data_IF_177321026461
#
_entry.id   IF_177321026461
#
_cell.length_a   1.000
_cell.length_b   1.000
_cell.length_c   1.000
_cell.angle_alpha   90.00
_cell.angle_beta   90.00
_cell.angle_gamma   90.00
#
_symmetry.space_group_name_H-M   'P 1'
#
loop_
_entity.id
_entity.type
_entity.pdbx_description
1 polymer ?
#
# COMPACT_ATOMS: atom_id res chain seq x y z
N UNK A 1 -22.68 -32.82 -24.43
CA UNK A 1 -22.61 -31.36 -23.11
C UNK A 1 -21.70 -32.08 -22.41
N UNK A 2 -19.87 -32.15 -22.75
CA UNK A 2 -19.17 -32.05 -22.23
C UNK A 2 -18.96 -31.57 -20.97
N UNK A 3 -19.11 -31.64 -19.44
CA UNK A 3 -18.99 -30.63 -17.95
C UNK A 3 -17.86 -30.36 -18.44
N UNK A 4 -17.19 -29.57 -18.35
CA UNK A 4 -15.99 -28.95 -18.19
C UNK A 4 -15.33 -29.33 -16.97
N UNK A 5 -14.18 -29.66 -16.90
CA UNK A 5 -13.60 -29.99 -15.58
C UNK A 5 -12.94 -28.79 -15.10
N UNK A 6 -12.98 -28.51 -14.09
CA UNK A 6 -12.94 -26.94 -13.49
C UNK A 6 -11.29 -27.78 -13.04
N UNK A 7 -10.03 -27.27 -13.28
CA UNK A 7 -8.94 -27.83 -13.14
C UNK A 7 -8.70 -26.65 -11.56
N UNK A 8 -9.25 -27.36 -10.73
CA UNK A 8 -8.73 -26.63 -9.58
C UNK A 8 -6.88 -27.15 -9.06
N UNK A 9 -6.11 -26.37 -9.86
CA UNK A 9 -4.75 -26.30 -9.19
C UNK A 9 -4.63 -25.94 -8.27
N UNK A 10 -4.15 -27.11 -7.00
CA UNK A 10 -4.18 -27.42 -5.53
C UNK A 10 -2.84 -26.50 -5.32
N UNK A 11 -2.94 -25.28 -5.45
CA UNK A 11 -1.94 -24.40 -5.24
C UNK A 11 -1.53 -24.59 -3.28
N UNK A 12 -0.24 -25.38 -3.19
CA UNK A 12 0.52 -25.74 -2.27
C UNK A 12 0.23 -24.58 -0.68
N UNK A 13 -0.06 -25.07 0.47
CA UNK A 13 -0.86 -24.09 1.43
C UNK A 13 0.34 -23.55 2.14
N UNK A 14 1.68 -23.10 1.63
CA UNK A 14 2.78 -22.74 1.52
C UNK A 14 3.47 -22.33 0.22
N UNK A 15 3.92 -20.96 -0.20
CA UNK A 15 4.20 -20.83 -1.48
C UNK A 15 5.83 -20.16 -1.28
N UNK A 16 6.57 -20.95 -2.12
CA UNK A 16 7.94 -20.14 -1.89
C UNK A 16 8.61 -18.81 -1.84
N UNK A 17 9.42 -18.27 -1.13
CA UNK A 17 9.61 -17.56 -0.74
C UNK A 17 9.98 -16.97 -2.05
N UNK A 18 9.96 -16.10 -2.40
CA UNK A 18 10.39 -14.67 -3.60
C UNK A 18 12.00 -14.90 -3.21
N UNK A 19 12.74 -14.61 -2.08
CA UNK A 19 13.99 -14.12 -2.11
C UNK A 19 14.77 -15.41 -1.49
N UNK A 20 15.64 -15.80 -1.76
CA UNK A 20 16.48 -16.47 -1.04
C UNK A 20 18.15 -16.08 -0.73
N UNK A 21 18.53 -16.07 0.38
CA UNK A 21 19.92 -16.08 0.66
C UNK A 21 20.79 -17.29 0.26
N UNK A 22 21.58 -16.65 -0.29
CA UNK A 22 23.16 -17.50 -0.73
C UNK A 22 24.17 -17.18 0.02
N UNK A 23 24.91 -18.10 0.43
CA UNK A 23 26.10 -17.95 1.21
C UNK A 23 27.45 -18.55 0.46
N UNK A 24 28.62 -17.53 0.16
CA UNK A 24 29.11 -18.24 -0.91
C UNK A 24 30.55 -17.81 -0.80
N UNK A 25 32.25 -18.66 -0.42
CA UNK A 25 33.23 -17.49 0.15
C UNK A 25 33.38 -16.35 1.02
N UNK A 26 32.47 -16.39 1.98
CA UNK A 26 32.23 -15.76 3.08
C UNK A 26 31.58 -14.25 2.64
N UNK A 27 31.19 -14.33 1.57
CA UNK A 27 30.09 -13.17 1.65
C UNK A 27 28.77 -14.23 1.35
N UNK A 28 27.57 -12.97 1.75
CA UNK A 28 26.25 -13.50 1.61
C UNK A 28 25.53 -12.42 0.81
N UNK A 29 24.58 -13.09 0.15
CA UNK A 29 23.55 -11.98 -1.18
C UNK A 29 22.27 -12.70 -0.98
N UNK A 30 21.17 -11.95 -1.40
CA UNK A 30 20.20 -12.36 -1.89
C UNK A 30 19.68 -12.67 -3.10
N UNK A 31 19.23 -13.46 -3.51
CA UNK A 31 18.73 -13.80 -4.88
C UNK A 31 17.32 -13.42 -4.87
N UNK A 32 16.67 -12.73 -5.43
CA UNK A 32 14.90 -12.29 -5.94
C UNK A 32 15.33 -11.99 -7.41
N UNK A 33 13.84 -12.24 -7.93
CA UNK A 33 13.92 -12.35 -9.27
C UNK A 33 14.95 -12.48 -10.51
N UNK A 34 15.69 -11.44 -10.77
CA UNK A 34 17.02 -11.70 -11.21
C UNK A 34 17.76 -10.58 -10.72
N UNK A 35 17.62 -10.28 -9.52
CA UNK A 35 18.81 -9.60 -8.51
C UNK A 35 19.40 -10.19 -7.99
N UNK A 36 20.97 -9.78 -7.48
CA UNK A 36 22.06 -10.20 -6.70
C UNK A 36 21.93 -8.99 -5.67
N UNK A 37 21.76 -8.73 -4.59
CA UNK A 37 21.73 -7.99 -3.41
C UNK A 37 22.50 -8.34 -2.19
N UNK A 38 23.74 -7.74 -1.97
CA UNK A 38 24.48 -8.32 -1.26
C UNK A 38 23.84 -7.95 0.39
N UNK A 39 24.52 -8.38 1.29
CA UNK A 39 24.17 -8.40 2.45
C UNK A 39 24.91 -7.91 3.57
N UNK A 40 24.76 -6.91 4.31
CA UNK A 40 25.15 -6.95 5.56
C UNK A 40 26.50 -5.36 5.16
N UNK A 41 26.79 -4.84 6.23
CA UNK A 41 27.92 -3.66 6.27
C UNK A 41 28.62 -3.48 7.72
N UNK A 42 28.87 -2.44 7.83
CA UNK A 42 29.84 -1.97 9.42
C UNK A 42 28.76 -1.11 9.96
N UNK A 43 28.64 -1.43 11.13
CA UNK A 43 27.39 -0.66 11.98
C UNK A 43 28.21 0.44 12.34
N UNK A 44 27.64 1.39 11.88
CA UNK A 44 27.75 2.87 12.37
C UNK A 44 28.13 2.95 13.43
N UNK A 45 29.15 4.32 13.58
CA UNK A 45 29.26 4.57 15.08
C UNK A 45 28.44 6.07 15.67
N UNK A 46 28.09 5.86 17.37
CA UNK A 46 27.68 7.40 17.85
C UNK A 46 28.40 8.31 17.58
N UNK A 47 28.28 9.25 17.03
CA UNK A 47 29.23 10.30 17.33
C UNK A 47 29.04 11.06 18.85
N UNK A 48 29.83 12.07 19.14
CA UNK A 48 30.11 12.37 20.58
C UNK A 48 29.40 13.21 20.97
N UNK A 49 28.62 13.57 21.05
CA UNK A 49 27.42 14.47 21.32
C UNK A 49 26.00 14.23 21.03
N UNK A 50 26.22 12.69 20.03
CA UNK A 50 24.58 11.93 20.20
C UNK A 50 24.36 10.98 21.10
N UNK A 51 22.78 11.08 21.32
CA UNK A 51 22.33 9.92 21.84
C UNK A 51 21.97 8.69 21.02
N UNK A 52 22.52 7.39 21.50
CA UNK A 52 21.93 6.54 20.79
C UNK A 52 20.57 5.60 21.50
N UNK A 53 19.73 5.40 20.62
CA UNK A 53 18.36 5.88 20.67
C UNK A 53 17.87 4.09 20.76
N UNK A 54 17.86 3.50 19.62
CA UNK A 54 18.38 1.97 19.14
C UNK A 54 19.13 1.83 17.93
N UNK A 55 19.32 0.56 18.04
CA UNK A 55 19.57 -0.40 16.82
C UNK A 55 18.96 -0.80 16.16
N UNK A 56 18.99 -1.00 14.85
CA UNK A 56 17.82 -1.61 13.75
C UNK A 56 18.15 -1.90 12.40
N UNK A 57 17.49 -2.79 11.37
CA UNK A 57 18.31 -2.62 10.08
C UNK A 57 17.81 -1.93 9.07
N UNK A 58 17.87 -1.24 8.35
CA UNK A 58 17.37 -0.79 7.03
C UNK A 58 18.18 -1.20 5.49
N UNK A 59 17.11 -0.41 4.45
CA UNK A 59 17.87 -0.83 3.36
C UNK A 59 18.78 0.61 2.84
N UNK A 60 19.92 -0.02 2.09
CA UNK A 60 20.70 0.96 1.09
C UNK A 60 19.32 2.10 0.19
N UNK A 61 19.42 2.89 -0.02
CA UNK A 61 18.55 3.61 -0.80
C UNK A 61 18.97 3.10 -2.64
N UNK A 62 19.89 2.47 -2.86
CA UNK A 62 20.74 2.98 -4.11
C UNK A 62 20.82 1.21 -4.66
N UNK A 63 21.30 0.73 -3.65
CA UNK A 63 21.61 -1.09 -4.15
C UNK A 63 20.66 -1.87 -3.61
N UNK A 64 19.72 -1.59 -2.15
CA UNK A 64 18.66 -2.25 -1.48
C UNK A 64 19.20 -2.81 -0.47
N UNK A 65 20.72 -3.10 -0.27
CA UNK A 65 21.65 -4.28 0.60
C UNK A 65 20.60 -3.31 1.64
N UNK A 66 20.38 -4.57 2.83
CA UNK A 66 19.78 -4.74 4.18
C UNK A 66 21.50 -4.64 5.04
N UNK A 67 21.35 -3.45 6.28
CA UNK A 67 22.56 -3.13 6.33
C UNK A 67 21.80 -2.85 8.40
N UNK A 68 22.96 -3.12 8.69
CA UNK A 68 22.74 -2.14 10.15
C UNK A 68 22.47 -0.79 10.56
N UNK A 69 21.83 -0.75 11.14
CA UNK A 69 21.28 0.88 11.14
C UNK A 69 21.77 1.13 12.86
N UNK A 70 21.82 2.35 13.32
CA UNK A 70 21.08 3.19 14.21
C UNK A 70 20.32 4.08 14.34
N UNK A 71 19.49 4.55 14.93
CA UNK A 71 18.88 5.96 15.75
C UNK A 71 19.17 6.85 16.49
N UNK A 72 19.54 7.81 16.23
CA UNK A 72 20.37 8.52 17.07
C UNK A 72 19.89 9.83 17.46
N UNK A 73 19.78 10.62 18.68
CA UNK A 73 19.37 11.69 18.81
C UNK A 73 20.29 13.27 18.74
N UNK A 74 19.81 14.11 17.92
CA UNK A 74 20.56 15.21 18.02
C UNK A 74 19.81 16.25 17.61
N UNK A 75 20.27 17.82 18.25
CA UNK A 75 19.48 18.90 18.21
C UNK A 75 17.78 18.52 18.53
N UNK A 76 17.21 17.57 19.46
CA UNK A 76 15.72 17.18 19.39
C UNK A 76 15.06 16.55 18.13
N UNK A 77 15.89 16.28 17.41
CA UNK A 77 15.70 15.24 16.55
C UNK A 77 15.86 13.88 15.89
N UNK A 78 15.60 12.96 15.41
CA UNK A 78 16.17 11.89 15.06
C UNK A 78 16.48 11.49 14.09
N UNK A 79 18.04 10.82 13.73
CA UNK A 79 18.27 10.16 12.50
C UNK A 79 18.73 9.02 12.52
N UNK A 80 18.63 8.70 11.66
CA UNK A 80 18.78 7.14 11.05
C UNK A 80 20.18 7.08 10.40
N UNK A 81 20.92 6.21 10.88
CA UNK A 81 22.43 5.84 9.92
C UNK A 81 22.67 4.60 9.58
N UNK A 82 23.44 4.28 8.64
CA UNK A 82 23.73 3.39 8.03
C UNK A 82 25.17 3.43 6.83
N UNK A 83 25.76 2.50 7.36
CA UNK A 83 27.02 2.49 5.71
C UNK A 83 26.90 1.49 4.80
N UNK A 84 26.88 1.66 3.67
CA UNK A 84 26.78 0.53 2.71
C UNK A 84 28.58 0.86 2.21
N UNK A 85 28.57 -0.46 2.36
CA UNK A 85 30.66 -0.89 1.70
C UNK A 85 30.32 0.01 0.19
N UNK A 86 29.36 -0.05 -0.74
CA UNK A 86 29.50 0.69 -2.22
C UNK A 86 28.95 2.02 -2.42
N UNK A 87 28.05 2.64 -1.22
CA UNK A 87 27.28 3.57 -1.40
C UNK A 87 27.94 4.59 -0.31
N UNK A 88 28.75 4.40 0.86
CA UNK A 88 29.16 5.20 1.21
C UNK A 88 27.99 5.73 3.17
N UNK A 89 28.31 6.81 3.31
CA UNK A 89 27.51 6.84 5.01
C UNK A 89 26.36 7.53 3.96
N UNK A 90 25.04 7.14 4.74
CA UNK A 90 23.71 7.33 5.00
C UNK A 90 23.16 7.73 6.03
N UNK A 91 23.02 9.13 5.90
CA UNK A 91 22.00 9.63 7.35
C UNK A 91 21.06 10.79 6.93
N UNK A 92 20.21 10.08 7.34
CA UNK A 92 18.77 10.97 7.20
C UNK A 92 18.03 11.17 8.14
N UNK A 93 17.28 12.19 8.39
CA UNK A 93 15.77 12.65 9.23
C UNK A 93 14.92 11.15 9.50
N UNK A 94 15.02 10.63 10.69
CA UNK A 94 14.11 10.28 10.98
C UNK A 94 12.87 10.40 11.30
N UNK A 95 12.95 11.40 12.52
CA UNK A 95 11.78 12.11 13.23
C UNK A 95 12.26 13.51 13.26
N UNK A 96 11.18 14.60 13.02
CA UNK A 96 11.68 15.66 13.53
C UNK A 96 11.20 15.82 14.84
N UNK A 97 11.02 15.33 15.30
CA UNK A 97 10.59 15.91 17.46
C UNK A 97 11.34 14.86 18.02
N UNK A 98 11.85 14.87 18.90
CA UNK A 98 12.42 13.70 19.68
C UNK A 98 11.60 13.69 20.63
N UNK A 99 10.92 14.47 21.17
CA UNK A 99 9.73 14.63 22.11
C UNK A 99 8.87 13.99 22.07
N UNK A 100 7.93 14.59 20.98
CA UNK A 100 6.51 13.74 20.60
C UNK A 100 6.95 12.57 20.01
N UNK A 101 8.41 12.28 19.58
CA UNK A 101 8.45 10.74 19.03
C UNK A 101 8.15 9.67 20.93
N UNK A 102 9.17 10.59 21.47
CA UNK A 102 9.23 9.81 23.39
C UNK A 102 7.80 9.68 23.65
N UNK A 103 6.97 10.13 22.98
CA UNK A 103 4.90 10.10 23.93
C UNK A 103 4.99 9.21 23.02
N UNK A 104 4.82 9.09 21.88
CA UNK A 104 4.34 7.81 20.43
C UNK A 104 4.76 6.67 21.19
N UNK A 105 6.06 6.74 21.58
CA UNK A 105 6.42 5.59 21.37
C UNK A 105 6.35 4.69 22.72
N UNK A 106 5.26 5.61 24.20
CA UNK A 106 4.82 5.05 25.00
C UNK A 106 3.36 3.94 24.94
N UNK A 107 3.23 4.16 23.51
CA UNK A 107 1.96 3.61 22.72
C UNK A 107 2.33 2.38 21.80
N UNK A 108 3.60 2.07 21.76
CA UNK A 108 4.06 1.44 20.80
C UNK A 108 3.38 -0.24 21.81
N UNK A 109 2.98 -0.81 20.85
CA UNK A 109 2.26 -2.39 21.42
C UNK A 109 3.13 -3.63 19.87
N UNK A 110 3.52 -4.04 20.37
CA UNK A 110 4.13 -5.41 19.23
C UNK A 110 2.62 -6.05 19.14
N UNK A 111 2.47 -6.43 18.19
CA UNK A 111 1.04 -7.31 17.48
C UNK A 111 1.03 -8.73 18.14
N UNK A 112 0.48 -9.72 18.26
CA UNK A 112 0.42 -10.97 18.96
C UNK A 112 0.31 -11.97 17.42
N UNK A 113 1.59 -11.21 16.95
CA UNK A 113 1.92 -12.14 15.66
C UNK A 113 0.84 -12.64 14.45
N UNK A 114 0.95 -13.48 13.83
CA UNK A 114 -0.81 -13.52 12.69
C UNK A 114 -1.80 -13.70 13.38
N UNK A 115 -1.70 -13.83 15.19
CA UNK A 115 -3.15 -14.19 15.55
C UNK A 115 -3.72 -15.35 15.18
N UNK A 116 -3.42 -16.31 14.54
CA UNK A 116 -3.98 -17.51 13.90
C UNK A 116 -4.29 -17.56 12.21
N UNK A 117 -3.81 -16.31 12.04
CA UNK A 117 -3.88 -16.17 10.32
C UNK A 117 -2.53 -16.88 9.73
N UNK A 118 -2.98 -18.04 9.05
CA UNK A 118 -2.27 -18.88 7.81
C UNK A 118 -1.28 -17.84 7.34
N UNK A 119 -0.25 -18.54 8.00
CA UNK A 119 1.19 -17.88 6.78
C UNK A 119 0.97 -18.73 5.65
N UNK A 120 1.17 -17.88 4.25
CA UNK A 120 1.18 -18.59 3.07
C UNK A 120 2.60 -18.35 2.36
N UNK A 121 3.36 -18.24 3.08
CA UNK A 121 4.44 -17.28 2.31
C UNK A 121 5.94 -18.26 3.49
N UNK A 122 6.63 -19.13 2.80
CA UNK A 122 7.96 -19.77 3.35
C UNK A 122 8.69 -18.71 3.84
N UNK A 123 9.84 -18.44 4.56
CA UNK A 123 10.92 -17.58 5.08
C UNK A 123 12.40 -18.51 4.18
N UNK A 124 12.58 -17.67 3.56
CA UNK A 124 13.74 -17.63 2.43
C UNK A 124 14.94 -17.15 2.23
N UNK A 125 14.78 -16.05 2.66
CA UNK A 125 15.62 -14.47 3.29
C UNK A 125 15.36 -13.22 4.38
N UNK A 126 15.71 -12.56 4.93
CA UNK A 126 15.49 -12.24 5.93
C UNK A 126 14.39 -10.88 5.12
N UNK A 127 13.51 -10.29 6.25
CA UNK A 127 12.56 -9.02 5.28
C UNK A 127 13.23 -7.57 5.12
N UNK A 128 12.84 -7.32 3.46
CA UNK A 128 11.63 -7.67 3.40
C UNK A 128 11.61 -8.52 1.83
N UNK A 129 13.06 -9.18 2.03
CA UNK A 129 12.93 -9.85 0.65
C UNK A 129 12.45 -11.59 0.68
N UNK A 130 11.63 -12.36 2.46
CA UNK A 130 10.65 -12.99 1.89
C UNK A 130 9.05 -12.72 1.77
N UNK A 131 9.00 -11.30 0.99
CA UNK A 131 7.66 -10.77 0.95
C UNK A 131 6.45 -11.55 0.63
N UNK A 132 5.38 -12.03 1.11
CA UNK A 132 3.97 -12.02 1.21
C UNK A 132 4.45 -12.57 2.66
N UNK A 133 3.24 -13.18 3.14
CA UNK A 133 2.56 -13.07 4.87
C UNK A 133 3.18 -14.04 5.30
N UNK A 134 4.51 -14.20 6.03
CA UNK A 134 4.92 -15.53 6.30
C UNK A 134 5.21 -14.82 8.13
N UNK A 135 5.97 -16.25 9.05
CA UNK A 135 5.45 -16.54 10.40
C UNK A 135 6.77 -15.22 10.85
N UNK A 136 7.28 -14.12 10.26
CA UNK A 136 7.76 -13.06 10.79
C UNK A 136 7.20 -11.43 10.94
N UNK A 137 5.76 -11.77 10.65
CA UNK A 137 4.79 -10.59 10.22
C UNK A 137 4.12 -10.62 11.91
N UNK A 138 4.16 -9.59 12.11
CA UNK A 138 3.39 -9.38 13.71
C UNK A 138 2.00 -9.16 13.64
N UNK A 139 1.58 -9.10 12.45
CA UNK A 139 0.15 -8.91 12.12
C UNK A 139 -0.67 -9.43 11.16
N UNK A 140 -1.88 -10.04 10.56
CA UNK A 140 -2.41 -10.36 9.71
C UNK A 140 -2.59 -8.91 8.71
N UNK A 141 -3.22 -8.94 7.70
CA UNK A 141 -3.40 -7.86 6.29
C UNK A 141 -4.87 -7.54 7.29
N UNK A 142 -4.59 -6.39 7.44
CA UNK A 142 -6.17 -5.10 8.00
C UNK A 142 -6.13 -4.23 6.91
N UNK A 143 -6.51 -4.20 5.92
CA UNK A 143 -6.39 -3.72 5.04
C UNK A 143 -5.41 -3.71 3.50
N UNK A 144 -5.89 -4.81 2.49
CA UNK A 144 -5.21 -4.79 1.03
C UNK A 144 -4.98 -3.79 -0.01
N UNK A 145 -4.09 -3.07 -0.26
CA UNK A 145 -4.51 -1.93 -1.32
C UNK A 145 -3.68 -2.56 -2.16
N UNK A 146 -5.32 -3.15 -3.52
CA UNK A 146 -4.94 -3.67 -4.60
C UNK A 146 -5.39 -2.71 -5.74
N UNK A 147 -3.78 -2.53 -6.25
CA UNK A 147 -3.78 -1.62 -7.74
C UNK A 147 -4.65 -2.45 -8.76
N UNK A 148 -5.19 -1.57 -9.43
CA UNK A 148 -6.40 -2.41 -10.53
C UNK A 148 -5.53 -1.30 -12.26
N UNK A 149 -5.22 -0.43 -11.68
CA UNK A 149 -4.47 0.32 -12.92
C UNK A 149 -3.29 1.37 -12.52
N UNK A 150 -2.60 1.21 -12.70
CA UNK A 150 -1.48 2.79 -12.64
C UNK A 150 -1.69 4.19 -14.05
N UNK A 151 -3.20 3.77 -14.24
CA UNK A 151 -3.50 4.75 -15.54
C UNK A 151 -4.04 6.18 -14.50
N UNK A 152 -3.98 6.64 -14.59
CA UNK A 152 -4.64 8.29 -14.03
C UNK A 152 -5.27 9.29 -14.87
N UNK A 153 -6.45 10.15 -14.63
CA UNK A 153 -6.73 11.20 -15.45
C UNK A 153 -6.10 12.82 -14.82
N UNK A 154 -4.95 12.44 -13.58
CA UNK A 154 -4.27 13.55 -12.96
C UNK A 154 -2.38 13.15 -13.14
N UNK A 155 -1.92 14.19 -13.05
CA UNK A 155 -0.72 13.99 -12.63
C UNK A 155 0.02 15.09 -11.71
N UNK A 156 -0.42 14.58 -10.41
CA UNK A 156 -0.47 15.38 -9.19
C UNK A 156 1.38 15.48 -9.09
N UNK A 157 1.63 16.71 -8.68
CA UNK A 157 3.06 16.68 -8.10
C UNK A 157 4.29 16.26 -7.32
N UNK A 158 3.36 15.53 -6.34
CA UNK A 158 3.49 14.99 -5.03
C UNK A 158 3.04 13.19 -5.48
N UNK A 159 2.50 13.01 -6.42
CA UNK A 159 1.98 11.31 -6.68
C UNK A 159 3.36 10.32 -7.15
N UNK A 160 3.44 9.67 -6.93
CA UNK A 160 4.26 8.41 -7.25
C UNK A 160 3.79 7.59 -7.96
N UNK A 161 2.85 6.99 -8.18
CA UNK A 161 2.01 6.26 -8.39
C UNK A 161 1.46 6.22 -10.15
N UNK A 162 1.27 7.26 -10.89
CA UNK A 162 0.69 6.77 -12.01
C UNK A 162 1.59 6.28 -13.10
N UNK A 163 1.08 6.41 -14.63
CA UNK A 163 1.83 5.23 -15.80
C UNK A 163 2.88 6.39 -16.01
N UNK A 164 2.96 7.25 -16.40
CA UNK A 164 3.56 8.15 -17.10
C UNK A 164 5.05 8.13 -15.88
N UNK A 165 5.04 8.44 -14.73
CA UNK A 165 5.84 8.10 -13.54
C UNK A 165 6.84 6.60 -13.62
N UNK A 166 5.90 5.98 -14.32
CA UNK A 166 6.20 4.05 -13.75
C UNK A 166 6.92 3.96 -14.95
N UNK A 167 6.50 4.70 -16.56
CA UNK A 167 7.22 4.39 -17.70
C UNK A 167 7.05 2.91 -18.37
N UNK A 168 5.17 2.73 -17.39
CA UNK A 168 4.89 1.68 -18.41
C UNK A 168 2.93 1.44 -17.62
N UNK A 169 2.19 0.21 -18.49
CA UNK A 169 1.21 0.33 -18.11
C UNK A 169 1.29 -1.16 -17.21
N UNK A 170 -0.18 -0.84 -16.28
CA UNK A 170 -0.13 -1.95 -15.25
C UNK A 170 -1.47 -1.52 -14.88
N UNK A 171 -2.26 -2.56 -15.77
CA UNK A 171 -3.55 -3.14 -15.85
C UNK A 171 -3.89 -4.40 -15.80
N UNK A 172 -4.23 -5.33 -14.76
CA UNK A 172 -4.18 -6.92 -14.30
C UNK A 172 -5.70 -7.46 -15.34
N UNK A 173 -5.25 -8.46 -15.47
CA UNK A 173 -6.92 -9.20 -16.16
C UNK A 173 -7.89 -9.28 -15.04
N UNK A 174 -8.83 -9.38 -14.78
CA UNK A 174 -9.62 -9.81 -13.87
C UNK A 174 -9.82 -11.70 -13.54
N UNK A 175 -8.76 -11.95 -13.93
CA UNK A 175 -8.50 -13.83 -13.60
C UNK A 175 -7.51 -13.52 -12.25
N UNK A 176 -6.26 -12.26 -12.78
CA UNK A 176 -5.48 -12.00 -12.19
C UNK A 176 -5.95 -11.61 -11.07
N UNK A 177 -6.39 -10.68 -10.72
CA UNK A 177 -7.69 -10.16 -9.48
C UNK A 177 -7.88 -10.59 -8.60
N UNK A 178 -8.98 -12.06 -9.85
CA UNK A 178 -9.05 -13.13 -8.67
C UNK A 178 -7.92 -14.11 -8.10
N UNK A 179 -7.05 -14.28 -8.99
CA UNK A 179 -5.77 -14.95 -8.28
C UNK A 179 -5.27 -14.03 -7.30
N UNK A 180 -4.87 -12.90 -7.05
CA UNK A 180 -4.99 -12.33 -6.20
C UNK A 180 -6.10 -12.10 -4.77
N UNK A 181 -7.15 -11.93 -4.93
CA UNK A 181 -7.91 -12.09 -4.09
C UNK A 181 -7.94 -13.49 -3.21
N UNK A 182 -7.61 -14.29 -4.02
CA UNK A 182 -7.56 -15.60 -3.86
C UNK A 182 -6.09 -15.97 -2.46
N UNK A 183 -5.18 -15.06 -3.24
CA UNK A 183 -4.09 -15.57 -2.28
C UNK A 183 -4.22 -14.70 -1.10
N UNK A 184 -5.18 -13.33 -0.62
CA UNK A 184 -5.10 -12.62 0.45
C UNK A 184 -6.07 -13.11 1.76
N UNK A 185 -7.11 -14.20 0.77
CA UNK A 185 -7.96 -14.93 1.46
C UNK A 185 -7.69 -16.21 1.95
N UNK A 186 -6.41 -16.59 1.40
CA UNK A 186 -5.77 -17.84 2.03
C UNK A 186 -5.00 -17.32 3.48
N UNK A 187 -5.17 -15.88 4.05
CA UNK A 187 -5.05 -15.83 5.69
C UNK A 187 -5.71 -16.52 6.32
N UNK A 188 -6.60 -16.49 5.80
CA UNK A 188 -8.08 -16.65 6.94
C UNK A 188 -7.52 -17.93 7.88
N UNK A 189 -7.29 -18.81 7.09
CA UNK A 189 -7.36 -19.89 7.25
C UNK A 189 -8.03 -20.84 8.58
N UNK A 190 -8.82 -21.11 7.93
CA UNK A 190 -10.03 -21.31 8.65
C UNK A 190 -10.72 -20.78 9.88
N UNK A 191 -10.34 -19.30 10.24
CA UNK A 191 -10.70 -18.06 10.98
C UNK A 191 -11.14 -17.24 10.36
N UNK A 192 -12.64 -16.56 10.94
CA UNK A 192 -13.57 -15.41 10.44
C UNK A 192 -12.07 -14.38 10.27
N UNK A 193 -11.00 -13.96 9.92
CA UNK A 193 -10.92 -12.94 9.71
C UNK A 193 -11.21 -12.41 8.32
N UNK A 194 -12.18 -11.19 8.52
CA UNK A 194 -12.91 -10.31 7.49
C UNK A 194 -11.65 -9.41 5.97
N UNK A 195 -11.63 -9.86 5.16
CA UNK A 195 -10.43 -9.45 3.86
C UNK A 195 -11.46 -8.10 3.18
N UNK A 196 -10.29 -7.15 3.48
CA UNK A 196 -10.54 -6.02 3.74
C UNK A 196 -9.94 -5.53 2.25
N UNK A 197 -10.30 -5.22 1.11
CA UNK A 197 -9.45 -4.61 0.11
C UNK A 197 -9.71 -2.97 -0.09
N UNK A 198 -8.85 -2.17 -0.40
CA UNK A 198 -8.99 -1.01 -0.80
C UNK A 198 -8.43 -0.68 -2.49
N UNK A 199 -9.24 -0.98 -3.33
CA UNK A 199 -9.59 -0.83 -4.80
C UNK A 199 -8.66 0.46 -5.09
N UNK A 200 -7.43 0.83 -5.66
CA UNK A 200 -6.45 1.69 -5.47
C UNK A 200 -6.07 1.55 -6.97
N UNK A 201 -5.00 2.55 -7.46
CA UNK A 201 -4.45 2.24 -8.94
C UNK A 201 -3.61 3.81 -9.06
N UNK A 202 -3.69 4.90 -10.25
CA UNK A 202 -3.74 5.47 -10.30
C UNK A 202 -4.84 6.20 -10.18
N UNK A 203 -5.71 6.11 -10.63
CA UNK A 203 -7.19 6.61 -10.88
C UNK A 203 -8.48 5.12 -10.99
N UNK A 204 -8.95 4.60 -10.54
CA UNK A 204 -9.62 3.06 -10.69
C UNK A 204 -10.86 3.60 -11.63
N UNK A 205 -11.57 4.21 -11.23
CA UNK A 205 -12.83 4.56 -12.16
C UNK A 205 -12.31 5.55 -13.85
N UNK A 206 -10.97 5.24 -13.87
CA UNK A 206 -10.79 5.52 -15.56
C UNK A 206 -10.75 4.18 -16.39
N UNK A 207 -10.83 3.26 -15.55
CA UNK A 207 -10.99 1.21 -15.82
C UNK A 207 -12.45 1.09 -16.26
N UNK A 208 -12.51 0.93 -17.43
CA UNK A 208 -14.26 0.54 -18.23
C UNK A 208 -14.20 -0.59 -17.52
N UNK A 209 -14.07 -1.73 -17.17
CA UNK A 209 -14.41 -3.05 -16.37
C UNK A 209 -14.64 -2.58 -14.64
N UNK A 210 -14.03 -1.65 -14.22
CA UNK A 210 -14.05 -1.87 -12.67
C UNK A 210 -15.52 -2.03 -11.96
N UNK A 211 -16.68 -1.96 -12.50
CA UNK A 211 -17.52 -2.62 -11.70
C UNK A 211 -17.69 -4.49 -11.66
N UNK A 212 -17.02 -4.95 -12.78
CA UNK A 212 -16.66 -6.32 -12.80
C UNK A 212 -15.53 -6.80 -11.91
N UNK A 213 -14.70 -5.84 -11.92
CA UNK A 213 -13.31 -6.20 -10.97
C UNK A 213 -14.16 -5.81 -9.77
N UNK A 214 -15.04 -5.23 -8.82
CA UNK A 214 -15.62 -5.33 -7.95
C UNK A 214 -16.46 -6.53 -7.47
N UNK A 215 -16.57 -6.89 -8.46
CA UNK A 215 -17.60 -8.37 -8.34
C UNK A 215 -16.77 -9.18 -8.09
N UNK A 216 -15.86 -9.64 -9.19
CA UNK A 216 -14.44 -10.38 -8.55
C UNK A 216 -14.23 -10.64 -7.33
N UNK A 217 -14.06 -9.42 -6.84
CA UNK A 217 -13.47 -9.45 -5.22
C UNK A 217 -14.57 -9.71 -4.68
N UNK A 218 -16.02 -9.76 -4.44
CA UNK A 218 -17.01 -9.90 -3.99
C UNK A 218 -17.04 -11.73 -4.07
N UNK A 219 -16.98 -12.28 -5.33
CA UNK A 219 -16.89 -13.25 -5.58
C UNK A 219 -15.99 -14.68 -5.00
N UNK A 220 -14.86 -13.78 -4.95
CA UNK A 220 -13.77 -14.12 -4.63
C UNK A 220 -13.79 -14.05 -2.97
N UNK A 221 -14.67 -13.87 -2.26
CA UNK A 221 -15.01 -13.78 -0.45
C UNK A 221 -14.44 -12.28 -0.10
N UNK A 222 -14.40 -11.46 -0.60
CA UNK A 222 -13.63 -10.39 0.02
C UNK A 222 -14.80 -9.60 0.43
N UNK A 223 -14.66 -9.42 2.16
CA UNK A 223 -15.56 -8.97 2.87
C UNK A 223 -16.13 -7.15 3.01
N UNK A 224 -14.95 -6.78 2.63
CA UNK A 224 -14.90 -4.94 2.71
C UNK A 224 -14.45 -4.39 1.43
N UNK A 225 -14.78 -3.53 0.70
CA UNK A 225 -14.34 -3.17 -0.10
C UNK A 225 -14.23 -1.62 -0.41
N UNK A 226 -12.77 -0.93 -0.40
CA UNK A 226 -13.17 0.79 0.15
C UNK A 226 -12.88 1.03 -1.55
N UNK A 227 -13.52 2.08 -2.50
CA UNK A 227 -12.82 2.33 -3.32
C UNK A 227 -11.96 3.84 -3.00
N UNK A 228 -10.21 3.79 -3.36
CA UNK A 228 -10.07 4.67 -3.43
C UNK A 228 -9.77 5.80 -4.70
N UNK A 229 -10.37 6.93 -4.93
CA UNK A 229 -10.74 7.74 -6.11
C UNK A 229 -10.15 9.19 -6.00
N UNK A 230 -10.25 9.90 -7.20
CA UNK A 230 -9.96 11.46 -6.96
C UNK A 230 -11.65 11.79 -7.34
N UNK A 231 -13.01 10.95 -7.79
CA UNK A 231 -14.37 11.01 -7.44
C UNK A 231 -14.37 12.66 -9.10
N UNK A 232 -13.59 12.07 -10.26
CA UNK A 232 -13.46 13.48 -11.61
C UNK A 232 -14.69 12.93 -11.98
N UNK A 233 -14.16 11.77 -12.36
CA UNK A 233 -15.19 10.44 -13.43
C UNK A 233 -16.58 10.98 -12.78
N UNK A 234 -16.58 10.93 -11.90
CA UNK A 234 -17.96 10.49 -11.11
C UNK A 234 -19.15 12.04 -11.13
N UNK A 235 -17.57 12.90 -10.91
CA UNK A 235 -18.53 14.15 -11.03
C UNK A 235 -18.89 14.48 -12.38
N UNK A 236 -17.90 14.07 -13.57
CA UNK A 236 -18.18 14.40 -15.08
C UNK A 236 -19.75 13.91 -14.94
N UNK A 237 -19.75 12.28 -15.09
CA UNK A 237 -21.03 12.24 -15.38
C UNK A 237 -22.24 12.62 -14.48
N UNK A 238 -21.89 13.10 -13.70
CA UNK A 238 -23.11 13.36 -12.33
C UNK A 238 -23.30 15.00 -13.11
N UNK A 239 -22.11 15.47 -13.84
CA UNK A 239 -22.44 17.16 -14.37
C UNK A 239 -23.30 17.26 -15.85
N UNK A 240 -22.64 16.16 -16.37
CA UNK A 240 -22.98 15.59 -17.73
C UNK A 240 -24.49 15.18 -17.75
N UNK A 241 -24.92 14.43 -17.38
CA UNK A 241 -26.38 13.73 -16.89
C UNK A 241 -26.07 13.23 -15.58
N UNK A 242 -27.37 13.82 -14.04
CA UNK A 242 -27.14 13.73 -12.79
C UNK A 242 -27.69 12.30 -13.08
N UNK A 243 -29.08 11.47 -14.10
CA UNK A 243 -28.53 10.14 -13.65
C UNK A 243 -27.68 8.98 -13.98
N UNK A 244 -26.83 9.90 -14.61
CA UNK A 244 -25.82 8.34 -15.40
C UNK A 244 -24.62 8.53 -13.86
N UNK A 245 -24.15 10.02 -13.11
CA UNK A 245 -24.03 9.98 -12.15
C UNK A 245 -24.37 8.75 -10.90
N UNK A 246 -25.55 9.19 -10.72
CA UNK A 246 -26.35 8.38 -9.92
C UNK A 246 -26.33 6.75 -10.10
N UNK A 247 -26.81 6.56 -11.57
CA UNK A 247 -26.61 5.00 -12.24
C UNK A 247 -24.88 4.29 -11.68
N UNK A 248 -24.18 5.63 -11.66
CA UNK A 248 -22.36 4.94 -11.69
C UNK A 248 -22.49 4.13 -10.74
N UNK A 249 -22.49 5.06 -9.34
CA UNK A 249 -22.14 5.00 -8.30
C UNK A 249 -23.28 3.86 -7.93
N UNK A 250 -24.68 3.95 -7.81
CA UNK A 250 -25.25 2.80 -7.48
C UNK A 250 -24.76 0.98 -7.87
N UNK A 251 -24.16 1.18 -9.40
CA UNK A 251 -23.75 0.11 -9.61
C UNK A 251 -22.33 -0.16 -9.21
N UNK A 252 -21.75 0.68 -8.55
CA UNK A 252 -20.40 0.57 -7.40
C UNK A 252 -21.45 0.05 -6.15
N UNK A 253 -22.15 0.98 -5.64
CA UNK A 253 -22.71 0.18 -4.28
C UNK A 253 -23.16 -0.92 -4.71
N UNK A 254 -24.07 -1.40 -5.90
CA UNK A 254 -24.09 -3.15 -6.36
C UNK A 254 -23.54 -4.13 -6.05
N UNK A 255 -22.80 -3.59 -6.95
CA UNK A 255 -20.99 -4.38 -7.07
C UNK A 255 -20.34 -4.80 -6.08
N UNK A 256 -20.17 -4.20 -5.12
CA UNK A 256 -20.02 -4.24 -3.48
C UNK A 256 -19.08 -3.35 -2.79
N UNK A 257 -19.10 -1.78 -3.30
CA UNK A 257 -18.17 -0.82 -2.42
C UNK A 257 -18.96 -0.65 -1.48
N UNK A 258 -18.45 -1.07 -0.26
CA UNK A 258 -18.83 -0.64 1.33
C UNK A 258 -18.49 1.02 1.77
N UNK A 259 -17.15 1.95 1.20
CA UNK A 259 -16.95 3.15 1.69
C UNK A 259 -15.88 3.80 0.25
N UNK A 260 -15.95 4.42 0.48
CA UNK A 260 -15.63 5.70 -0.10
C UNK A 260 -14.15 6.18 0.14
N UNK A 261 -13.32 6.29 -0.41
CA UNK A 261 -11.96 6.89 -0.14
C UNK A 261 -11.68 7.92 -1.05
N UNK A 262 -11.96 9.10 -0.62
CA UNK A 262 -12.15 10.01 -1.82
C UNK A 262 -10.82 11.55 -1.66
N UNK A 263 -9.87 11.51 -2.66
CA UNK A 263 -8.92 12.55 -2.56
C UNK A 263 -9.12 13.85 -2.42
N UNK A 264 -8.94 14.00 -1.48
CA UNK A 264 -9.22 16.13 -1.13
C UNK A 264 -8.46 16.64 -0.21
N UNK A 265 -7.61 16.80 -0.90
CA UNK A 265 -6.61 18.22 -0.39
C UNK A 265 -6.39 19.73 0.42
N UNK A 266 -7.65 19.61 0.74
CA UNK A 266 -8.59 20.74 0.93
C UNK A 266 -9.68 21.48 0.87
N UNK A 267 -10.01 22.82 1.13
CA UNK A 267 -11.52 23.18 1.16
C UNK A 267 -11.58 24.43 -0.35
N UNK A 268 -10.28 24.83 -0.15
CA UNK A 268 -10.29 26.06 -1.43
C UNK A 268 -9.16 25.74 -2.39
N UNK A 269 -9.71 26.27 -3.47
CA UNK A 269 -9.15 26.01 -4.68
C UNK A 269 -7.81 25.94 -4.65
N UNK A 270 -7.40 27.10 -4.16
CA UNK A 270 -5.65 27.32 -3.77
C UNK A 270 -4.95 25.76 -3.47
N UNK A 271 -5.61 25.22 -3.04
CA UNK A 271 -5.26 24.26 -1.88
C UNK A 271 -4.91 22.56 -2.52
N UNK A 272 -6.43 22.86 -3.53
CA UNK A 272 -7.26 21.49 -3.61
C UNK A 272 -7.20 21.55 -5.56
N UNK A 273 -6.52 22.16 -6.06
CA UNK A 273 -6.47 21.93 -7.11
C UNK A 273 -6.62 21.12 -7.93
N UNK A 274 -6.78 19.87 -7.66
CA UNK A 274 -6.81 18.36 -7.96
C UNK A 274 -7.86 18.24 -8.65
N UNK A 275 -9.13 18.85 -7.73
CA UNK A 275 -10.75 18.63 -8.39
C UNK A 275 -11.52 19.06 -7.05
N UNK A 276 -11.41 20.41 -6.44
CA UNK A 276 -12.13 21.39 -5.72
C UNK A 276 -13.35 21.78 -6.42
N UNK A 277 -13.47 21.89 -7.78
CA UNK A 277 -14.95 21.97 -8.45
C UNK A 277 -15.73 20.76 -8.74
N UNK A 278 -14.82 19.78 -8.87
CA UNK A 278 -15.41 18.27 -9.16
C UNK A 278 -16.10 18.20 -7.92
N UNK A 279 -15.52 17.64 -6.52
CA UNK A 279 -15.70 17.42 -5.58
C UNK A 279 -17.25 17.40 -5.25
N UNK A 280 -17.94 18.75 -5.05
CA UNK A 280 -19.05 18.62 -4.56
C UNK A 280 -20.45 18.18 -5.52
N UNK A 281 -20.00 17.59 -6.31
CA UNK A 281 -20.76 16.87 -7.78
C UNK A 281 -20.28 15.57 -7.63
N UNK A 282 -19.60 15.49 -7.07
CA UNK A 282 -18.96 13.93 -7.15
C UNK A 282 -19.48 13.46 -5.50
N UNK A 283 -19.61 13.87 -4.16
CA UNK A 283 -20.19 13.67 -3.01
C UNK A 283 -21.68 13.83 -3.13
N UNK A 284 -22.13 14.57 -4.30
CA UNK A 284 -24.19 14.40 -4.32
C UNK A 284 -23.80 13.47 -5.29
N UNK A 285 -23.28 13.00 -5.93
CA UNK A 285 -23.61 11.63 -6.66
C UNK A 285 -23.49 10.31 -5.39
N UNK A 286 -22.26 9.99 -4.70
CA UNK A 286 -22.20 9.67 -3.95
C UNK A 286 -23.73 9.55 -3.15
N UNK A 287 -23.85 10.34 -2.50
CA UNK A 287 -25.47 10.54 -1.70
C UNK A 287 -26.53 10.14 -2.83
N UNK A 288 -26.47 10.42 -3.61
CA UNK A 288 -28.16 10.10 -4.23
C UNK A 288 -27.89 8.75 -4.94
N UNK A 289 -26.95 8.14 -5.10
CA UNK A 289 -26.83 6.90 -5.34
C UNK A 289 -26.48 5.36 -4.28
N UNK A 290 -26.58 6.02 -3.36
CA UNK A 290 -26.22 4.74 -1.83
C UNK A 290 -25.19 4.99 -1.73
N UNK A 291 -24.36 5.29 -1.71
CA UNK A 291 -22.64 5.42 -1.02
C UNK A 291 -22.27 6.77 -0.32
N UNK A 292 -23.44 6.73 0.82
CA UNK A 292 -23.13 8.26 1.23
C UNK A 292 -21.72 8.47 2.42
N UNK A 293 -20.94 6.98 2.52
CA UNK A 293 -19.90 6.55 3.52
C UNK A 293 -18.51 7.02 2.77
N UNK A 294 -18.84 8.58 2.58
CA UNK A 294 -16.86 9.26 1.95
C UNK A 294 -16.46 9.35 2.64
N UNK A 295 -15.04 9.08 3.03
CA UNK A 295 -13.99 9.50 3.94
C UNK A 295 -13.14 10.71 2.96
N UNK A 296 -13.03 11.75 3.16
CA UNK A 296 -12.48 12.90 2.10
C UNK A 296 -10.68 12.72 3.18
N UNK A 297 -10.24 12.72 2.68
CA UNK A 297 -8.44 12.29 2.57
C UNK A 297 -7.49 13.19 2.17
N UNK A 298 -6.59 14.11 2.81
CA UNK A 298 -5.98 15.03 2.45
C UNK A 298 -4.80 14.82 2.59
N UNK A 299 -3.62 14.69 1.66
CA UNK A 299 -2.14 14.96 1.83
C UNK A 299 -2.34 15.89 2.28
N UNK A 300 -1.43 16.57 3.91
CA UNK A 300 -0.99 17.25 4.23
C UNK A 300 0.49 18.15 4.31
N UNK A 301 0.95 18.45 3.10
CA UNK A 301 1.78 19.46 2.49
C UNK A 301 2.15 20.76 3.45
N UNK A 302 3.10 20.74 4.49
CA UNK A 302 3.82 22.14 5.22
C UNK A 302 3.85 23.11 4.04
N UNK A 303 3.28 24.46 4.72
CA UNK A 303 3.35 25.56 4.26
C UNK A 303 2.29 25.57 3.22
N UNK A 304 1.34 24.95 2.27
CA UNK A 304 0.54 24.38 1.38
C UNK A 304 -0.95 24.36 2.15
N UNK A 305 -0.97 23.30 2.69
CA UNK A 305 -2.76 23.06 3.16
C UNK A 305 -2.57 22.90 4.87
N UNK A 306 -1.08 22.61 5.23
CA UNK A 306 -1.66 22.49 6.96
C UNK A 306 -2.19 23.78 7.67
N UNK A 307 -1.98 24.65 7.14
CA UNK A 307 -2.86 25.92 8.08
C UNK A 307 -4.47 25.57 7.64
N UNK A 308 -5.16 24.29 6.99
CA UNK A 308 -6.33 23.97 6.97
C UNK A 308 -6.36 22.63 8.20
N UNK A 309 -5.30 22.38 8.67
CA UNK A 309 -6.37 21.42 9.87
C UNK A 309 -6.50 21.88 11.40
#
# INVERSE_FOLDING_TARGET
MSKGKSFSLQVPRTIPSPGRIISANGKSWIEIAERRIPLGGPLPEVKGDERLIRYTSSLCPDCLRLLPAIIVERDNKLYIRKICPDHGLIEELYFSDYSMYSRLMKWEETGKGLGGAGAYTSIGAPCPYSCGLCTMHENHTALANLVVTNRCDLSCFYCFFYAERAGYVYEPSIEEIRFMARQLKRQSNGLNIHTCVQVTGGEPTVREDLIDVIKALVEEGVDYIQLNTNGITIARKFVDNPNDGVSYVRALRKAGVSVVYMSFDGVTPKVNWKNHYEAPFAIEAFRRGGLPNVVLVPTVLRTINDHQL
#
